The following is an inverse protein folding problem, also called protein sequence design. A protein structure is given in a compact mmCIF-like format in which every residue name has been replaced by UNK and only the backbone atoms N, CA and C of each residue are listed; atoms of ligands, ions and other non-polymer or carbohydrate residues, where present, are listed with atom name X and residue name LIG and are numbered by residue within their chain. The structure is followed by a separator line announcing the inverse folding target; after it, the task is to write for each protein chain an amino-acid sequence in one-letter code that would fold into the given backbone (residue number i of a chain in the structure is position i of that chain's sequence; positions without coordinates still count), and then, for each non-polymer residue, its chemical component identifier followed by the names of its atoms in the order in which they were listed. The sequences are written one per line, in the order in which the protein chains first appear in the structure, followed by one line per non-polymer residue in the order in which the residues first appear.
data_IF_157673104628
#
_entry.id   IF_157673104628
#
_cell.length_a   1.000
_cell.length_b   1.000
_cell.length_c   1.000
_cell.angle_alpha   90.00
_cell.angle_beta   90.00
_cell.angle_gamma   90.00
#
_symmetry.space_group_name_H-M   'P 1'
#
loop_
_entity.id
_entity.type
_entity.pdbx_description
1 polymer ?
#
# COMPACT_ATOMS: atom_id res chain seq x y z
N UNK A 1 -8.50 -16.49 7.27
CA UNK A 1 -7.74 -16.54 5.85
C UNK A 1 -7.43 -17.55 5.75
N UNK A 2 -6.58 -18.54 6.09
CA UNK A 2 -5.88 -19.51 4.98
C UNK A 2 -6.62 -20.30 5.48
N UNK A 3 -7.92 -20.51 5.78
CA UNK A 3 -8.73 -21.48 6.02
C UNK A 3 -9.80 -21.20 5.00
N UNK A 4 -10.17 -19.61 4.85
CA UNK A 4 -11.41 -19.37 4.00
C UNK A 4 -11.16 -19.06 2.32
N UNK A 5 -9.36 -19.03 2.20
CA UNK A 5 -8.93 -18.43 1.17
C UNK A 5 -9.49 -16.45 0.98
N UNK A 6 -9.61 -16.19 2.08
CA UNK A 6 -9.16 -14.65 1.48
C UNK A 6 -8.03 -13.82 1.61
N UNK A 7 -8.42 -13.00 0.88
CA UNK A 7 -7.10 -12.06 1.67
C UNK A 7 -7.08 -11.44 2.91
N UNK A 8 -6.07 -10.94 3.45
CA UNK A 8 -5.71 -9.96 4.31
C UNK A 8 -4.93 -8.52 4.26
N UNK A 9 -6.31 -7.66 4.53
CA UNK A 9 -5.68 -6.55 5.44
C UNK A 9 -4.99 -5.85 6.39
N UNK A 10 -4.03 -6.10 6.37
CA UNK A 10 -2.97 -6.18 7.80
C UNK A 10 -2.69 -4.77 7.58
N UNK A 11 -2.73 -4.18 9.53
CA UNK A 11 -2.33 -2.79 9.68
C UNK A 11 -0.79 -3.66 11.04
N UNK A 12 -0.07 -2.41 10.64
CA UNK A 12 1.60 -3.01 10.82
C UNK A 12 2.03 -1.63 11.13
N UNK A 13 2.05 -1.46 12.32
CA UNK A 13 3.16 0.22 13.27
C UNK A 13 4.36 -0.58 14.35
N UNK A 14 5.57 -0.36 13.95
CA UNK A 14 6.45 -0.67 14.32
C UNK A 14 6.53 -1.95 15.40
N UNK A 15 5.70 -3.21 14.43
CA UNK A 15 6.24 -4.78 14.93
C UNK A 15 6.59 -5.27 12.85
N UNK A 16 7.24 -4.65 12.01
CA UNK A 16 7.55 -5.53 10.92
C UNK A 16 8.14 -6.81 10.92
N UNK A 17 9.34 -6.63 12.03
CA UNK A 17 10.03 -7.97 12.19
C UNK A 17 9.01 -9.25 12.39
N UNK A 18 8.38 -8.89 13.66
CA UNK A 18 7.44 -10.06 14.06
C UNK A 18 6.17 -10.10 13.27
N UNK A 19 5.94 -9.65 12.56
CA UNK A 19 4.94 -9.64 11.51
C UNK A 19 5.22 -10.68 10.50
N UNK A 20 6.09 -10.22 10.15
CA UNK A 20 7.15 -11.20 8.85
C UNK A 20 7.19 -12.38 9.15
N UNK A 21 7.73 -12.90 10.84
CA UNK A 21 8.11 -14.44 11.27
C UNK A 21 6.98 -14.67 11.00
N UNK A 22 5.35 -14.31 11.26
CA UNK A 22 4.42 -14.70 11.63
C UNK A 22 3.98 -14.76 10.52
N UNK A 23 4.24 -14.61 9.06
CA UNK A 23 3.59 -14.32 7.70
C UNK A 23 4.28 -15.18 6.78
N UNK A 24 5.84 -15.58 7.19
CA UNK A 24 6.85 -16.62 6.95
C UNK A 24 6.21 -18.14 7.02
N UNK A 25 5.63 -18.76 8.29
CA UNK A 25 5.26 -19.53 8.69
C UNK A 25 3.92 -19.60 7.78
N UNK A 26 2.76 -18.61 7.11
CA UNK A 26 2.25 -18.94 6.25
C UNK A 26 2.48 -18.30 4.73
N UNK A 27 3.77 -19.23 4.63
CA UNK A 27 3.81 -18.13 3.46
C UNK A 27 3.19 -19.38 2.23
N UNK A 28 2.73 -19.08 0.87
CA UNK A 28 1.78 -19.71 0.10
C UNK A 28 0.37 -20.35 0.46
N UNK A 29 0.00 -19.88 1.59
CA UNK A 29 -1.09 -20.28 2.25
C UNK A 29 -2.12 -19.05 2.55
N UNK A 30 -1.80 -17.86 2.54
CA UNK A 30 -2.49 -16.58 2.72
C UNK A 30 -1.97 -15.26 1.78
N UNK A 31 -2.44 -14.92 1.49
CA UNK A 31 -1.98 -13.41 0.45
C UNK A 31 -3.00 -12.58 1.07
N UNK A 32 -2.73 -10.91 0.71
CA UNK A 32 -3.40 -9.80 1.19
C UNK A 32 -2.44 -8.82 0.57
N UNK A 33 -2.29 -7.49 1.57
CA UNK A 33 -1.61 -6.13 1.71
C UNK A 33 -1.92 -5.53 2.78
N UNK A 34 -0.28 -4.92 3.20
CA UNK A 34 0.18 -4.41 4.19
C UNK A 34 -0.39 -2.99 3.99
N UNK A 35 -1.63 -2.41 4.86
CA UNK A 35 -1.87 -1.40 4.57
C UNK A 35 -1.46 -0.11 5.10
N UNK A 36 -1.17 0.70 4.50
CA UNK A 36 -0.41 2.50 4.93
C UNK A 36 1.26 2.44 5.00
N UNK A 37 1.90 1.31 4.35
CA UNK A 37 3.02 0.75 4.07
C UNK A 37 4.07 2.27 4.87
N UNK A 38 4.64 1.52 6.16
CA UNK A 38 5.79 2.71 7.05
C UNK A 38 7.14 1.74 7.17
N UNK A 39 7.31 0.73 6.80
CA UNK A 39 8.07 0.15 7.22
C UNK A 39 9.36 0.44 6.61
N UNK A 40 9.85 0.97 5.59
CA UNK A 40 10.86 1.46 5.10
C UNK A 40 11.14 0.14 3.62
N UNK A 41 12.01 1.22 2.84
CA UNK A 41 12.46 0.52 1.89
C UNK A 41 13.05 -1.69 1.72
N UNK A 42 13.92 -1.37 2.97
CA UNK A 42 14.82 -2.75 3.33
C UNK A 42 14.03 -3.60 3.90
N UNK A 43 12.41 -3.33 4.76
CA UNK A 43 11.57 -4.04 4.71
C UNK A 43 10.78 -4.18 4.17
N UNK A 44 10.64 -4.00 2.70
CA UNK A 44 9.40 -3.96 2.01
C UNK A 44 9.36 -5.13 0.95
N UNK A 45 10.76 -5.31 0.77
CA UNK A 45 11.41 -6.47 -0.43
C UNK A 45 11.29 -7.75 0.68
N UNK A 46 10.87 -7.88 1.87
CA UNK A 46 10.44 -9.12 2.59
C UNK A 46 9.21 -9.28 2.57
N UNK A 47 8.47 -8.33 2.44
CA UNK A 47 6.94 -8.92 2.29
C UNK A 47 6.44 -9.24 0.83
N UNK A 48 6.94 -8.60 0.07
CA UNK A 48 7.06 -8.55 -1.00
C UNK A 48 7.39 -9.90 -1.13
N UNK A 49 8.36 -11.02 -1.28
CA UNK A 49 8.69 -11.66 -1.52
C UNK A 49 7.83 -13.12 -0.51
N UNK A 50 7.22 -12.73 0.30
CA UNK A 50 6.07 -13.26 0.64
C UNK A 50 5.06 -13.50 -0.37
N UNK A 51 4.72 -12.48 -1.68
CA UNK A 51 3.91 -12.36 -2.26
C UNK A 51 2.67 -11.53 -1.84
N UNK A 52 3.29 -10.40 -0.98
CA UNK A 52 1.76 -9.72 -0.40
C UNK A 52 2.02 -8.28 -1.36
N UNK A 53 1.45 -7.80 -1.32
CA UNK A 53 0.66 -5.90 -1.60
C UNK A 53 1.44 -5.34 -0.35
N UNK A 54 1.61 -4.36 -1.27
CA UNK A 54 1.79 -2.90 -0.17
C UNK A 54 0.89 -1.84 -1.18
N UNK A 55 -0.16 -1.32 0.26
CA UNK A 55 -0.27 0.57 -0.27
C UNK A 55 -0.24 1.68 0.53
N UNK A 56 -0.34 2.89 -0.42
CA UNK A 56 0.33 3.81 0.04
C UNK A 56 -0.83 4.66 0.10
N UNK A 57 -0.73 5.39 1.16
CA UNK A 57 -2.14 6.40 1.80
C UNK A 57 -1.48 8.01 1.95
N UNK A 58 -1.86 9.10 2.51
CA UNK A 58 -2.02 10.48 2.32
C UNK A 58 -0.69 10.42 2.66
N UNK A 59 0.38 9.72 3.48
CA UNK A 59 1.43 9.73 4.05
C UNK A 59 2.37 10.48 3.25
N UNK A 60 2.29 9.71 1.77
CA UNK A 60 3.62 9.52 0.71
C UNK A 60 3.56 11.29 0.46
N UNK A 61 2.26 11.98 0.58
CA UNK A 61 2.41 13.26 -0.39
C UNK A 61 2.86 14.10 0.36
N UNK A 62 3.01 14.15 1.66
CA UNK A 62 3.86 14.74 2.64
C UNK A 62 5.34 15.28 2.84
N UNK A 63 5.73 16.72 2.24
CA UNK A 63 6.83 17.22 2.51
C UNK A 63 8.12 16.96 2.89
N UNK A 64 8.44 15.90 4.17
CA UNK A 64 8.96 14.99 4.37
C UNK A 64 8.95 13.42 4.58
N UNK A 65 8.49 13.42 3.92
CA UNK A 65 8.02 11.55 3.38
C UNK A 65 8.59 11.13 2.71
N UNK A 66 10.34 10.99 2.90
CA UNK A 66 11.42 10.74 2.17
C UNK A 66 11.49 8.98 2.39
N UNK A 67 10.93 8.27 3.55
CA UNK A 67 11.02 6.98 3.58
C UNK A 67 9.66 6.75 2.82
N UNK A 68 8.61 6.98 2.58
CA UNK A 68 7.58 6.84 1.56
C UNK A 68 8.01 6.65 0.22
N UNK A 69 8.25 8.22 0.15
CA UNK A 69 8.86 8.16 -1.43
C UNK A 69 9.84 6.91 -1.96
N UNK A 70 11.05 6.92 -0.98
CA UNK A 70 11.74 6.12 -1.51
C UNK A 70 11.02 4.56 -1.66
N UNK A 71 9.77 4.20 -0.77
CA UNK A 71 9.44 2.84 -1.17
C UNK A 71 8.52 2.92 -2.06
N UNK A 72 7.44 4.09 -2.63
CA UNK A 72 6.97 4.08 -3.93
C UNK A 72 7.73 4.11 -4.82
N UNK A 73 9.03 4.31 -4.82
CA UNK A 73 9.66 4.42 -5.93
C UNK A 73 10.23 3.36 -6.54
N UNK A 74 10.61 2.41 -5.36
CA UNK A 74 11.55 0.94 -5.44
C UNK A 74 10.26 0.18 -5.59
N UNK A 75 8.70 0.34 -5.42
CA UNK A 75 8.17 -1.05 -5.07
C UNK A 75 7.57 -1.39 -6.53
N UNK A 76 7.52 -2.50 -7.13
CA UNK A 76 7.02 -3.23 -8.59
C UNK A 76 5.65 -2.53 -8.48
N UNK A 77 5.03 -2.30 -9.86
CA UNK A 77 3.89 -1.55 -10.36
C UNK A 77 2.79 -2.52 -9.79
N UNK A 78 3.12 -3.83 -10.10
CA UNK A 78 1.79 -5.11 -9.73
C UNK A 78 1.82 -5.38 -8.79
N UNK A 79 2.68 -4.98 -7.42
CA UNK A 79 2.43 -5.16 -6.12
C UNK A 79 1.77 -3.60 -5.04
N UNK A 80 1.90 -2.49 -5.92
CA UNK A 80 1.43 -1.46 -5.46
C UNK A 80 -0.16 -1.16 -5.16
N UNK A 81 -0.86 -1.06 -4.08
CA UNK A 81 -2.25 -0.36 -3.82
C UNK A 81 -1.87 1.07 -3.48
N UNK A 82 -3.27 1.76 -3.87
CA UNK A 82 -3.38 3.14 -3.37
C UNK A 82 -4.71 2.56 -2.27
N UNK A 83 -5.31 4.00 -1.81
CA UNK A 83 -6.03 4.56 -0.25
C UNK A 83 -5.45 5.78 0.34
N UNK A 84 -6.61 5.65 1.00
CA UNK A 84 -6.84 7.55 2.06
C UNK A 84 -6.48 6.67 3.14
N UNK A 85 -6.84 5.74 3.90
CA UNK A 85 -7.26 5.18 5.27
C UNK A 85 -8.19 6.85 6.15
N UNK A 86 -9.49 7.32 5.60
CA UNK A 86 -9.60 8.36 5.49
C UNK A 86 -10.81 7.58 7.09
N UNK A 87 -10.59 8.47 7.96
CA UNK A 87 -10.23 9.85 7.86
C UNK A 87 -9.22 10.12 8.41
N UNK A 88 -8.32 8.95 9.13
CA UNK A 88 -7.26 8.65 9.42
C UNK A 88 -5.88 9.39 9.31
N UNK A 89 -5.42 9.42 7.82
CA UNK A 89 -4.78 9.64 7.51
C UNK A 89 -4.51 10.91 6.77
N UNK A 90 -4.13 12.13 7.34
CA UNK A 90 -3.98 13.44 6.24
C UNK A 90 -2.96 13.32 4.95
N UNK A 91 -3.09 13.97 4.02
CA UNK A 91 -2.61 14.35 2.58
C UNK A 91 -1.69 15.71 3.18
N UNK A 92 -1.00 16.31 2.02
CA UNK A 92 -0.39 17.55 1.71
C UNK A 92 -1.29 18.82 1.81
N UNK A 93 -2.07 18.54 1.67
CA UNK A 93 -3.21 19.83 1.25
C UNK A 93 -4.45 19.53 2.16
N UNK A 94 -4.98 18.15 2.83
CA UNK A 94 -6.20 18.34 3.37
C UNK A 94 -5.68 17.59 5.19
N UNK A 95 -6.14 18.01 6.16
CA UNK A 95 -6.22 17.36 7.36
C UNK A 95 -6.62 16.37 7.48
N UNK A 96 -6.12 15.63 8.17
CA UNK A 96 -7.08 13.60 8.68
C UNK A 96 -8.40 14.28 8.60
N UNK A 97 -9.07 14.60 9.47
CA UNK A 97 -10.74 14.91 9.63
C UNK A 97 -11.42 15.09 8.83
N UNK A 98 -10.98 15.74 7.17
CA UNK A 98 -11.40 15.97 6.48
C UNK A 98 -10.76 15.07 5.18
N UNK A 99 -10.12 14.52 4.93
CA UNK A 99 -9.69 13.05 4.13
C UNK A 99 -10.71 12.08 3.59
N UNK A 100 -11.43 12.57 2.70
CA UNK A 100 -12.34 11.59 1.75
C UNK A 100 -12.08 10.53 1.10
N UNK A 101 -12.36 9.32 0.39
CA UNK A 101 -11.87 8.58 -0.36
C UNK A 101 -11.87 9.26 -2.04
N UNK A 102 -11.88 11.01 -2.04
CA UNK A 102 -11.81 11.24 -3.65
C UNK A 102 -10.35 11.37 -3.32
N UNK A 103 -9.35 11.81 -2.27
CA UNK A 103 -8.11 12.42 -1.46
C UNK A 103 -7.55 11.04 -2.40
N UNK A 104 -7.41 9.87 -2.71
CA UNK A 104 -6.75 9.03 -3.22
C UNK A 104 -6.12 9.67 -4.70
N UNK A 105 -6.66 10.30 -4.85
CA UNK A 105 -6.18 11.33 -6.49
C UNK A 105 -4.67 12.29 -6.08
N UNK A 106 -4.75 12.49 -4.97
CA UNK A 106 -3.72 12.93 -4.66
C UNK A 106 -2.66 12.60 -4.46
N UNK A 107 -2.97 10.74 -3.33
CA UNK A 107 -1.68 10.16 -3.19
C UNK A 107 -1.60 9.41 -5.08
N UNK A 108 -2.18 9.25 -5.70
CA UNK A 108 -2.26 8.92 -7.45
C UNK A 108 -1.10 10.17 -7.96
N UNK A 109 -1.14 11.11 -7.30
CA UNK A 109 -0.64 11.83 -8.64
C UNK A 109 1.16 12.05 -7.74
N UNK A 110 0.81 12.01 -6.47
CA UNK A 110 2.12 12.12 -5.71
C UNK A 110 3.35 11.03 -6.41
N UNK A 111 2.57 9.46 -6.61
CA UNK A 111 3.20 8.49 -7.24
C UNK A 111 3.45 8.56 -8.32
N UNK A 112 2.88 9.35 -9.14
CA UNK A 112 3.23 9.39 -10.14
C UNK A 112 4.02 10.45 -10.86
N UNK A 113 4.44 11.77 -9.90
CA UNK A 113 5.64 12.49 -9.81
C UNK A 113 6.73 11.80 -9.12
N UNK A 114 6.94 10.98 -8.37
CA UNK A 114 8.10 10.15 -8.15
C UNK A 114 8.68 8.77 -8.81
N UNK A 115 7.23 8.13 -9.67
CA UNK A 115 7.63 7.45 -10.78
C UNK A 115 8.09 8.19 -12.01
N UNK A 116 7.73 9.22 -12.32
CA UNK A 116 7.69 9.72 -13.58
C UNK A 116 6.70 9.05 -14.63
N UNK A 117 5.21 8.91 -14.56
CA UNK A 117 4.38 8.42 -14.86
C UNK A 117 3.22 9.16 -14.44
N UNK A 118 2.25 8.89 -15.69
CA UNK A 118 0.77 9.37 -15.82
C UNK A 118 0.11 8.73 -14.22
N UNK A 119 -0.59 10.17 -13.89
CA UNK A 119 -1.87 9.63 -12.76
C UNK A 119 -2.84 8.35 -13.21
N UNK A 120 -2.94 8.22 -14.66
CA UNK A 120 -3.93 7.28 -15.41
C UNK A 120 -3.22 5.63 -15.42
N UNK A 121 -1.96 6.06 -15.85
CA UNK A 121 -1.15 4.64 -14.79
C UNK A 121 -1.23 4.27 -13.47
N UNK A 122 -0.99 4.88 -13.12
CA UNK A 122 -0.78 5.14 -11.22
C UNK A 122 -2.27 4.32 -10.56
N UNK A 123 -3.33 5.03 -11.13
CA UNK A 123 -4.55 4.68 -11.31
C UNK A 123 -5.17 2.90 -11.40
N UNK A 124 -4.64 3.01 -12.84
CA UNK A 124 -4.95 1.69 -13.70
C UNK A 124 -4.23 0.65 -12.97
N UNK A 125 -2.99 0.93 -12.60
CA UNK A 125 -2.28 -0.68 -11.96
C UNK A 125 -2.91 -1.03 -11.20
N UNK A 126 -3.23 0.32 -9.68
CA UNK A 126 -3.64 0.01 -8.50
C UNK A 126 -5.07 -1.04 -8.68
N UNK A 127 -5.69 -0.46 -9.34
CA UNK A 127 -6.86 -1.27 -9.53
C UNK A 127 -7.15 -2.78 -10.37
N UNK A 128 -6.14 -2.41 -11.65
CA UNK A 128 -5.93 -3.70 -11.55
C UNK A 128 -5.11 -5.19 -10.40
N UNK A 129 -4.40 -4.29 -9.76
CA UNK A 129 -4.16 -5.32 -8.61
C UNK A 129 -5.30 -5.37 -7.91
N UNK A 130 -5.96 -4.74 -7.38
CA UNK A 130 -6.89 -4.49 -6.43
C UNK A 130 -7.94 -5.43 -6.71
N UNK A 131 -8.29 -5.81 -8.09
CA UNK A 131 -9.13 -6.89 -8.92
C UNK A 131 -8.23 -7.98 -8.54
N UNK A 132 -7.46 -8.27 -9.01
CA UNK A 132 -6.59 -9.32 -8.92
C UNK A 132 -6.34 -10.43 -7.23
N UNK A 133 -6.34 -8.92 -6.52
CA UNK A 133 -6.20 -9.45 -4.73
C UNK A 133 -7.34 -9.70 -4.49
N UNK A 134 -8.41 -9.02 -4.69
CA UNK A 134 -9.95 -9.30 -3.99
C UNK A 134 -10.45 -9.73 -5.11
N UNK A 135 -10.58 -10.60 -5.72
CA UNK A 135 -11.34 -11.42 -6.85
C UNK A 135 -12.55 -11.87 -6.81
N UNK A 136 -13.10 -11.89 -5.33
CA UNK A 136 -14.81 -11.61 -5.40
C UNK A 136 -15.05 -10.13 -5.24
N UNK A 137 -14.45 -9.09 -5.29
CA UNK A 137 -15.18 -7.42 -6.07
C UNK A 137 -15.52 -8.10 -7.00
N UNK A 138 -16.88 -6.95 -7.19
CA UNK A 138 -17.59 -6.96 -8.48
C UNK A 138 -18.26 -5.42 -8.81
#
# INVERSE_FOLDING_TARGET
AAESGLPVLIHCRKAFDRLYEILSSYRGRIRGVLHSYSGGKDGMNRFLDLGFYLSFSGSVTRQNARKYSQCAKAIPLDRMLLETDAPSIATQSTVASEVEPRHILEVADKIAEIRNLSISEVCGRSAENARMLFSKMR
#
